data_IF_815064795029
#
_entry.id   IF_815064795029
#
_cell.length_a   1.000
_cell.length_b   1.000
_cell.length_c   1.000
_cell.angle_alpha   90.00
_cell.angle_beta   90.00
_cell.angle_gamma   90.00
#
_symmetry.space_group_name_H-M   'P 1'
#
loop_
_entity.id
_entity.type
_entity.pdbx_description
1 polymer ?
#
# COMPACT_ATOMS: atom_id res chain seq x y z
N UNK A 1 11.02 14.94 23.23
CA UNK A 1 10.80 15.23 21.61
C UNK A 1 9.83 15.75 21.21
N UNK A 2 8.47 15.19 21.62
CA UNK A 2 6.98 15.86 20.66
C UNK A 2 7.35 16.96 20.70
N UNK A 3 7.52 18.77 21.21
CA UNK A 3 7.76 19.89 21.11
C UNK A 3 9.10 19.87 20.57
N UNK A 4 9.69 19.37 20.29
CA UNK A 4 10.78 19.50 19.39
C UNK A 4 10.29 19.16 17.73
N UNK A 5 9.88 18.62 17.53
CA UNK A 5 9.16 18.05 16.11
C UNK A 5 7.95 19.20 16.13
N UNK A 6 7.51 19.54 16.77
CA UNK A 6 6.17 20.55 16.78
C UNK A 6 6.99 22.15 16.48
N UNK A 7 7.85 22.63 16.92
CA UNK A 7 8.72 23.65 16.67
C UNK A 7 9.69 23.76 15.39
N UNK A 8 10.68 23.00 15.25
CA UNK A 8 10.79 22.50 13.77
C UNK A 8 9.65 22.23 12.63
N UNK A 9 8.77 21.91 12.84
CA UNK A 9 7.64 21.95 11.70
C UNK A 9 7.22 23.00 11.45
N UNK A 10 7.21 24.48 12.25
CA UNK A 10 6.28 25.32 12.92
C UNK A 10 4.88 25.41 12.70
N UNK A 11 4.48 23.88 13.75
CA UNK A 11 3.18 23.78 14.02
C UNK A 11 2.39 23.35 12.60
N UNK A 12 2.67 23.16 11.69
CA UNK A 12 2.70 22.60 9.88
C UNK A 12 2.21 21.27 10.04
N UNK A 13 1.36 20.78 11.02
CA UNK A 13 1.02 19.70 11.11
C UNK A 13 0.09 18.60 9.85
N UNK A 14 -0.52 19.77 8.82
CA UNK A 14 -1.00 19.28 8.11
C UNK A 14 -0.42 18.87 6.69
N UNK A 15 0.32 17.72 6.42
CA UNK A 15 1.32 17.61 5.64
C UNK A 15 0.27 16.90 4.33
N UNK A 16 0.31 17.28 3.40
CA UNK A 16 -0.04 17.07 1.96
C UNK A 16 0.63 15.86 1.29
N UNK A 17 -0.24 14.66 1.17
CA UNK A 17 0.13 13.66 0.81
C UNK A 17 0.05 13.21 -0.84
N UNK A 18 0.59 12.08 -0.85
CA UNK A 18 -0.36 11.93 -2.31
C UNK A 18 -1.45 11.01 -2.50
N UNK A 19 -1.92 10.56 -1.04
CA UNK A 19 -3.40 9.97 -1.42
C UNK A 19 -4.58 11.12 -1.02
N UNK A 20 -3.82 12.66 -1.20
CA UNK A 20 -4.98 13.25 -1.22
C UNK A 20 -5.14 13.63 -2.87
N UNK A 21 -4.47 13.65 -4.14
CA UNK A 21 -4.51 13.28 -5.27
C UNK A 21 -4.98 12.14 -5.42
N UNK A 22 -4.46 11.57 -5.46
CA UNK A 22 -4.89 10.27 -5.65
C UNK A 22 -6.44 9.70 -6.81
N UNK A 23 -7.57 10.32 -5.88
CA UNK A 23 -9.04 9.97 -6.64
C UNK A 23 -8.93 11.05 -7.60
N UNK A 24 -8.65 12.35 -8.39
CA UNK A 24 -8.56 13.21 -8.82
C UNK A 24 -7.53 12.15 -10.12
N UNK A 25 -6.88 11.42 -9.53
CA UNK A 25 -5.94 11.33 -11.23
C UNK A 25 -6.36 10.47 -11.59
N UNK A 26 -6.90 8.73 -10.50
CA UNK A 26 -7.71 7.62 -10.98
C UNK A 26 -8.82 8.15 -12.06
N UNK A 27 -9.79 9.27 -11.53
CA UNK A 27 -10.68 9.39 -12.20
C UNK A 27 -10.52 10.00 -14.01
N UNK A 28 -9.43 11.05 -13.33
CA UNK A 28 -8.68 11.75 -14.77
C UNK A 28 -8.36 10.53 -15.85
N UNK A 29 -7.59 9.58 -15.46
CA UNK A 29 -7.03 8.61 -16.30
C UNK A 29 -7.87 7.48 -16.72
N UNK A 30 -9.47 7.44 -15.93
CA UNK A 30 -10.12 6.51 -16.46
C UNK A 30 -11.27 6.92 -17.03
N UNK A 31 -11.18 8.20 -17.75
CA UNK A 31 -11.78 9.12 -18.80
C UNK A 31 -13.20 9.61 -17.81
N UNK A 32 -13.47 9.69 -16.58
CA UNK A 32 -14.18 10.31 -15.67
C UNK A 32 -15.16 9.15 -14.58
N UNK A 33 -14.68 7.47 -15.58
CA UNK A 33 -15.15 6.47 -14.19
C UNK A 33 -14.64 6.09 -13.22
N UNK A 34 -15.66 5.42 -12.24
CA UNK A 34 -15.08 5.16 -10.73
C UNK A 34 -13.98 4.49 -10.85
N UNK A 35 -12.82 4.76 -10.20
CA UNK A 35 -11.82 3.43 -10.10
C UNK A 35 -12.51 2.18 -9.55
N UNK A 36 -11.83 1.31 -9.79
CA UNK A 36 -12.07 -0.03 -9.32
C UNK A 36 -11.30 -0.39 -7.68
N UNK A 37 -11.77 -1.09 -6.96
CA UNK A 37 -11.20 -1.27 -5.46
C UNK A 37 -9.78 -1.94 -5.76
N UNK A 38 -9.53 -2.99 -6.61
CA UNK A 38 -8.46 -3.21 -6.89
C UNK A 38 -7.33 -1.96 -7.29
N UNK A 39 -6.94 -0.96 -8.32
CA UNK A 39 -6.59 -0.15 -8.50
C UNK A 39 -6.23 0.94 -7.37
N UNK A 40 -7.17 1.10 -6.21
CA UNK A 40 -7.12 2.26 -4.89
C UNK A 40 -5.93 1.12 -4.31
N UNK A 41 -6.28 -0.08 -4.63
CA UNK A 41 -5.49 -0.36 -3.51
C UNK A 41 -4.09 -0.65 -3.54
N UNK A 42 -3.64 -1.06 -5.45
CA UNK A 42 -2.27 -0.96 -5.64
C UNK A 42 -1.78 0.42 -6.05
N UNK A 43 -2.44 1.72 -5.86
CA UNK A 43 -2.02 2.74 -5.33
C UNK A 43 -1.25 2.88 -4.17
N UNK A 44 -2.36 2.72 -3.03
CA UNK A 44 -2.16 2.66 -1.70
C UNK A 44 -0.46 2.05 -1.39
N UNK A 45 -0.34 0.55 -2.02
CA UNK A 45 0.79 -0.31 -2.08
C UNK A 45 1.82 0.41 -2.77
N UNK A 46 1.85 0.84 -3.69
CA UNK A 46 2.56 1.88 -4.49
C UNK A 46 3.49 2.74 -3.77
N UNK A 47 2.35 3.94 -2.78
CA UNK A 47 2.37 5.15 -2.16
C UNK A 47 3.65 4.42 -1.29
N UNK A 48 2.85 3.63 -0.53
CA UNK A 48 3.97 3.26 0.61
C UNK A 48 5.38 2.87 0.92
N UNK A 49 5.68 1.87 -1.01
CA UNK A 49 6.93 2.05 -1.33
C UNK A 49 7.97 3.18 -1.78
N UNK A 50 6.96 4.42 -2.43
CA UNK A 50 7.59 5.61 -3.09
C UNK A 50 8.71 6.05 -2.29
N UNK A 51 9.74 6.26 -2.91
CA UNK A 51 11.35 7.66 -2.70
C UNK A 51 10.50 8.71 -2.20
N UNK A 52 11.23 9.50 -1.52
CA UNK A 52 10.99 11.55 -0.88
C UNK A 52 11.23 12.33 -1.93
N UNK A 53 11.57 11.99 -3.24
CA UNK A 53 12.21 13.34 -3.95
C UNK A 53 11.56 14.20 -5.00
N UNK A 54 9.68 13.33 -4.83
CA UNK A 54 8.75 14.06 -5.61
C UNK A 54 7.55 14.84 -4.66
N UNK A 55 7.53 15.68 -5.63
CA UNK A 55 5.65 16.20 -5.06
C UNK A 55 5.11 15.26 -4.78
N UNK A 56 4.28 15.46 -3.68
CA UNK A 56 2.95 14.51 -3.84
C UNK A 56 1.90 14.38 -4.70
N UNK A 57 1.80 15.01 -5.56
CA UNK A 57 0.69 15.22 -6.70
C UNK A 57 1.52 14.59 -7.83
N UNK A 58 2.94 14.71 -7.77
CA UNK A 58 3.47 14.12 -8.60
C UNK A 58 4.09 12.81 -8.68
N UNK A 59 3.85 12.28 -7.56
CA UNK A 59 3.67 10.90 -6.79
C UNK A 59 2.33 10.63 -7.54
N UNK A 60 1.31 10.53 -7.05
CA UNK A 60 0.32 10.49 -6.80
C UNK A 60 -0.26 10.29 -8.36
N UNK A 61 -0.04 10.94 -9.15
CA UNK A 61 -0.07 10.92 -10.79
C UNK A 61 0.75 9.99 -11.26
N UNK A 62 1.94 10.00 -11.24
CA UNK A 62 3.04 8.36 -11.38
C UNK A 62 2.36 7.26 -10.84
N UNK A 63 1.71 7.76 -9.57
CA UNK A 63 1.61 6.17 -9.14
C UNK A 63 0.05 5.42 -9.64
N UNK A 64 -1.17 6.34 -9.90
CA UNK A 64 -2.47 6.45 -10.65
C UNK A 64 -1.78 5.88 -11.97
N UNK A 65 -1.16 6.11 -12.47
CA UNK A 65 -0.61 5.37 -13.91
C UNK A 65 -0.21 4.19 -13.70
N UNK A 66 0.68 3.84 -13.02
CA UNK A 66 1.42 2.94 -12.66
C UNK A 66 0.09 1.08 -12.38
N UNK A 67 -1.04 2.33 -12.18
CA UNK A 67 -2.26 1.21 -11.34
C UNK A 67 -3.06 1.05 -12.75
N UNK A 68 -3.14 1.69 -13.51
CA UNK A 68 -3.54 1.40 -14.92
C UNK A 68 -3.05 0.28 -15.69
N UNK A 69 -2.64 -0.98 -15.63
CA UNK A 69 -1.92 -1.83 -16.06
C UNK A 69 -1.79 -1.73 -17.65
N UNK A 70 -3.08 -1.35 -18.48
CA UNK A 70 -3.46 -1.37 -20.13
C UNK A 70 -3.76 0.44 -20.09
N UNK A 71 -3.18 1.29 -19.56
CA UNK A 71 -3.91 2.77 -20.35
C UNK A 71 -2.42 2.91 -20.97
N UNK A 72 -2.58 3.24 -22.23
CA UNK A 72 -2.06 3.06 -23.50
C UNK A 72 -1.04 4.57 -23.34
N UNK A 73 0.00 4.75 -23.77
CA UNK A 73 1.06 6.26 -23.25
C UNK A 73 0.33 7.56 -24.12
N UNK A 74 -0.74 7.13 -24.92
CA UNK A 74 -1.61 8.33 -25.61
C UNK A 74 -2.55 8.89 -24.38
N UNK A 75 -3.48 7.25 -23.52
CA UNK A 75 -4.08 8.54 -22.45
C UNK A 75 -3.17 9.33 -21.38
N UNK A 76 -2.05 8.75 -20.92
CA UNK A 76 -1.25 9.53 -20.34
C UNK A 76 -0.61 10.90 -20.13
N UNK A 77 -0.52 11.38 -21.93
CA UNK A 77 -0.27 12.24 -22.44
C UNK A 77 -1.30 13.48 -22.02
N UNK A 78 -2.73 12.83 -22.49
CA UNK A 78 -3.80 13.83 -22.77
C UNK A 78 -4.04 14.08 -20.78
N UNK A 79 -3.78 13.00 -20.20
CA UNK A 79 -4.45 13.65 -18.64
C UNK A 79 -3.61 14.27 -18.05
N UNK A 80 -2.26 13.93 -18.59
CA UNK A 80 -1.10 14.96 -18.21
C UNK A 80 -1.07 16.41 -18.44
N UNK A 81 -1.67 16.74 -19.69
CA UNK A 81 -2.59 17.76 -20.10
C UNK A 81 -3.59 18.48 -19.57
N UNK A 82 -4.29 17.45 -18.78
CA UNK A 82 -5.43 18.36 -18.08
C UNK A 82 -4.74 18.92 -16.43
N UNK A 83 -3.13 18.96 -16.44
CA UNK A 83 -3.06 19.10 -15.05
C UNK A 83 -1.69 19.77 -15.48
N UNK A 84 -1.70 21.41 -15.42
CA UNK A 84 -0.79 22.07 -15.60
C UNK A 84 -0.03 22.43 -14.67
N UNK A 85 -0.51 22.30 -13.36
CA UNK A 85 -0.10 22.67 -12.09
C UNK A 85 1.45 21.28 -11.96
N UNK A 86 1.37 20.29 -12.78
CA UNK A 86 2.29 19.01 -12.40
C UNK A 86 3.07 18.93 -13.39
N UNK A 87 4.51 19.08 -12.80
CA UNK A 87 5.46 18.65 -14.27
C UNK A 87 5.35 17.11 -14.87
N UNK A 88 5.01 17.12 -16.19
CA UNK A 88 4.99 16.27 -16.91
C UNK A 88 6.83 15.54 -16.79
N UNK A 89 7.57 15.91 -16.84
CA UNK A 89 8.83 15.58 -17.07
C UNK A 89 9.38 14.71 -15.58
N UNK A 90 9.00 15.14 -14.58
CA UNK A 90 9.11 14.65 -13.01
C UNK A 90 8.41 13.79 -13.00
N UNK A 91 6.97 13.63 -13.08
CA UNK A 91 5.65 12.64 -12.87
C UNK A 91 6.52 11.17 -14.15
N UNK A 92 7.03 11.61 -14.97
CA UNK A 92 7.73 10.59 -16.03
C UNK A 92 9.03 9.56 -15.24
N UNK A 93 9.86 10.81 -14.58
CA UNK A 93 10.84 9.98 -13.38
C UNK A 93 10.53 9.62 -12.84
N UNK A 94 9.67 9.94 -11.95
CA UNK A 94 8.83 9.23 -10.64
C UNK A 94 8.28 7.59 -11.53
N UNK A 95 7.53 8.05 -12.57
CA UNK A 95 7.13 6.41 -12.75
C UNK A 95 7.99 5.41 -13.26
N UNK A 96 8.99 6.16 -13.84
CA UNK A 96 10.56 4.96 -14.50
C UNK A 96 10.37 4.48 -13.08
N UNK A 97 11.09 5.88 -11.96
CA UNK A 97 11.58 4.92 -10.32
C UNK A 97 10.79 3.70 -10.01
N UNK A 98 9.53 4.01 -9.65
CA UNK A 98 8.44 3.47 -9.47
C UNK A 98 8.50 1.63 -10.07
N UNK A 99 8.50 1.91 -11.52
CA UNK A 99 8.84 0.81 -12.45
C UNK A 99 10.37 0.04 -11.66
N UNK A 100 11.25 0.26 -12.04
CA UNK A 100 12.54 -0.22 -11.29
C UNK A 100 12.68 -0.47 -10.17
N UNK A 101 11.58 -0.21 -8.79
CA UNK A 101 11.60 -0.71 -7.90
C UNK A 101 10.62 -1.63 -7.93
N UNK A 102 9.79 -1.68 -8.39
CA UNK A 102 8.94 -3.32 -8.52
C UNK A 102 9.58 -4.36 -9.49
N UNK A 103 10.52 -3.87 -10.51
CA UNK A 103 11.51 -4.65 -11.05
C UNK A 103 12.68 -5.63 -9.92
N UNK A 104 13.05 -4.76 -9.24
CA UNK A 104 13.87 -5.25 -7.63
C UNK A 104 13.41 -6.03 -6.72
N UNK A 105 11.61 -5.72 -6.75
CA UNK A 105 11.08 -6.75 -5.69
C UNK A 105 10.69 -7.92 -6.33
N UNK A 106 10.87 -8.21 -7.44
CA UNK A 106 10.64 -9.24 -8.36
C UNK A 106 11.69 -10.04 -8.35
N UNK A 107 13.19 -9.54 -8.36
CA UNK A 107 14.34 -10.04 -8.79
C UNK A 107 14.54 -10.83 -7.17
N UNK A 108 14.06 -10.51 -5.83
CA UNK A 108 13.96 -10.85 -4.60
C UNK A 108 13.04 -11.79 -3.96
N UNK A 109 13.33 -12.92 -4.07
CA UNK A 109 12.21 -13.56 -3.86
C UNK A 109 12.62 -13.47 -2.32
N UNK A 110 11.69 -13.07 -1.72
CA UNK A 110 11.62 -13.28 -0.27
C UNK A 110 12.72 -13.38 0.68
N UNK A 111 13.69 -12.54 0.63
CA UNK A 111 14.76 -13.08 1.78
C UNK A 111 13.94 -12.60 3.17
N UNK A 112 13.68 -13.97 3.66
CA UNK A 112 13.57 -14.00 5.08
C UNK A 112 14.24 -13.10 5.88
N UNK A 113 13.62 -11.91 5.98
CA UNK A 113 14.16 -10.94 7.19
C UNK A 113 14.09 -11.76 9.03
N UNK A 114 15.06 -12.36 9.09
CA UNK A 114 15.12 -13.38 10.16
C UNK A 114 15.96 -11.91 10.65
N UNK A 115 15.12 -11.64 11.83
CA UNK A 115 15.91 -10.28 12.49
C UNK A 115 17.33 -10.67 13.43
N UNK A 116 18.08 -10.14 12.50
CA UNK A 116 19.31 -10.67 13.96
C UNK A 116 19.54 -9.48 14.80
N UNK A 117 18.53 -9.48 15.30
CA UNK A 117 18.46 -9.30 16.80
C UNK A 117 17.97 -10.43 18.00
N UNK A 118 19.01 -10.08 18.93
CA UNK A 118 18.95 -11.33 20.03
C UNK A 118 17.21 -11.61 20.75
N UNK A 119 16.66 -12.46 20.50
CA UNK A 119 15.51 -12.59 21.22
C UNK A 119 14.82 -11.91 21.91
N UNK A 120 13.08 -12.18 21.24
CA UNK A 120 11.99 -11.81 22.08
C UNK A 120 11.65 -10.03 21.48
N UNK A 121 10.44 -9.39 21.43
CA UNK A 121 9.30 -9.34 21.70
C UNK A 121 8.12 -9.14 20.75
N UNK A 122 8.15 -9.18 19.61
CA UNK A 122 7.20 -8.99 18.46
C UNK A 122 6.87 -10.44 17.81
N UNK A 123 6.43 -10.99 17.62
CA UNK A 123 6.02 -12.45 16.94
C UNK A 123 4.33 -11.51 16.26
N UNK A 124 4.31 -10.73 15.16
CA UNK A 124 3.82 -10.70 14.71
C UNK A 124 3.74 -10.57 13.40
N UNK A 125 3.56 -12.17 12.91
CA UNK A 125 3.11 -12.60 11.64
C UNK A 125 1.70 -12.01 11.18
N UNK A 126 1.78 -11.55 10.19
CA UNK A 126 0.70 -10.93 9.77
C UNK A 126 0.99 -10.39 7.92
N UNK A 127 1.14 -11.14 6.77
CA UNK A 127 1.22 -10.91 5.37
C UNK A 127 1.20 -12.27 4.91
N UNK A 128 0.16 -13.27 5.02
CA UNK A 128 -0.13 -13.81 3.59
C UNK A 128 -1.38 -13.77 3.68
N UNK A 129 -1.70 -12.99 2.80
CA UNK A 129 -3.07 -12.95 1.82
C UNK A 129 -3.25 -14.02 1.01
N UNK A 130 -3.58 -15.40 0.73
CA UNK A 130 -3.91 -16.32 0.12
C UNK A 130 -5.53 -16.31 -0.28
N UNK A 131 -5.37 -15.85 -1.58
CA UNK A 131 -6.74 -15.34 -2.27
C UNK A 131 -6.81 -16.89 -2.76
N UNK A 132 -8.11 -18.03 -2.09
CA UNK A 132 -8.88 -18.72 -2.40
C UNK A 132 -10.22 -19.00 -3.31
N UNK A 133 -9.35 -19.24 -4.56
CA UNK A 133 -10.56 -19.06 -6.10
C UNK A 133 -10.63 -20.64 -5.59
N UNK A 134 -11.70 -21.45 -5.34
CA UNK A 134 -12.67 -22.81 -6.01
C UNK A 134 -13.67 -22.99 -5.42
N UNK A 135 -14.82 -23.45 -6.22
CA UNK A 135 -16.24 -24.18 -5.62
C UNK A 135 -16.16 -25.38 -5.79
N UNK A 136 -16.62 -26.02 -4.41
CA UNK A 136 -16.71 -27.57 -4.74
C UNK A 136 -17.70 -27.48 -3.10
N UNK A 137 -19.27 -28.06 -3.38
CA UNK A 137 -19.76 -28.30 -2.53
C UNK A 137 -19.37 -29.81 -1.64
N UNK A 138 -19.71 -29.98 -0.16
CA UNK A 138 -19.47 -31.11 0.10
C UNK A 138 -20.05 -31.01 1.77
N UNK A 139 -21.43 -31.38 2.01
CA UNK A 139 -21.82 -31.81 3.39
C UNK A 139 -21.14 -32.80 4.57
N UNK A 140 -21.10 -32.09 5.63
CA UNK A 140 -21.59 -32.73 7.19
C UNK A 140 -20.56 -33.98 7.40
N UNK A 141 -20.20 -33.77 8.53
CA UNK A 141 -20.45 -34.60 9.73
C UNK A 141 -19.88 -34.19 11.03
N UNK A 142 -20.68 -34.34 11.96
CA UNK A 142 -21.00 -33.90 13.40
C UNK A 142 -19.69 -35.52 13.87
N UNK A 143 -19.39 -35.02 15.18
CA UNK A 143 -19.17 -35.80 16.63
C UNK A 143 -17.75 -35.24 17.72
N UNK A 144 -18.05 -34.79 18.11
CA UNK A 144 -18.33 -34.90 20.05
C UNK A 144 -17.13 -35.70 19.91
N UNK A 145 -16.08 -35.45 21.36
CA UNK A 145 -16.59 -35.44 22.46
C UNK A 145 -15.36 -34.78 23.93
N UNK A 146 -15.60 -34.27 24.55
CA UNK A 146 -15.48 -34.02 26.34
C UNK A 146 -13.94 -33.63 26.83
N UNK A 147 -14.26 -33.14 27.24
CA UNK A 147 -13.73 -32.58 28.62
C UNK A 147 -12.54 -33.26 29.64
N UNK A 148 -11.47 -32.39 30.07
CA UNK A 148 -10.99 -32.63 31.31
C UNK A 148 -10.41 -30.99 32.05
N UNK A 149 -10.39 -31.00 32.95
CA UNK A 149 -10.41 -29.62 33.54
C UNK A 149 -8.76 -30.07 34.35
N UNK A 150 -8.24 -28.78 34.88
CA UNK A 150 -7.14 -28.54 35.99
C UNK A 150 -7.03 -27.17 36.08
N UNK A 151 -7.73 -27.01 37.37
CA UNK A 151 -8.33 -25.54 38.23
C UNK A 151 -6.27 -25.07 38.50
N UNK A 152 -6.07 -23.50 38.29
CA UNK A 152 -5.18 -23.42 39.55
C UNK A 152 -5.88 -21.87 40.73
N UNK A 153 -5.82 -22.81 41.67
CA UNK A 153 -6.03 -22.03 43.30
C UNK A 153 -5.19 -20.77 43.06
N UNK A 154 -5.98 -19.10 43.47
CA UNK A 154 -5.52 -18.59 43.83
C UNK A 154 -5.70 -18.18 45.51
N UNK A 155 -4.91 -18.38 46.63
CA UNK A 155 -5.11 -18.19 47.43
C UNK A 155 -4.67 -16.45 47.91
N UNK A 156 -5.96 -15.90 48.63
CA UNK A 156 -6.11 -14.16 48.82
C UNK A 156 -6.60 -13.89 50.54
N UNK A 157 -5.70 -13.41 51.71
CA UNK A 157 -6.81 -13.83 52.97
C UNK A 157 -7.91 -13.53 53.67
#
# INVERSE_FOLDING_TARGET
>A
MELLVLSTLKWRMQSVTPFSFIDYFLHTFNDGNSPKESEIHRCVELILCTVKEFRPSEVAAAVAMTAFSDAQIVCMENALNCCPYVQKKKVMQCYEAIQEMRLMEEISPSISSVPQSPIGVLDAKCLSYKSDQTISASQENYQNNSQAAKRRKLNSE
#
